data_IF_614168138455
#
_entry.id   IF_614168138455
#
_cell.length_a   1.000
_cell.length_b   1.000
_cell.length_c   1.000
_cell.angle_alpha   90.00
_cell.angle_beta   90.00
_cell.angle_gamma   90.00
#
_symmetry.space_group_name_H-M   'P 1'
#
loop_
_entity.id
_entity.type
_entity.pdbx_description
1 polymer ?
#
# COMPACT_ATOMS: atom_id res chain seq x y z
N UNK A 1 6.43 -9.91 -18.17
CA UNK A 1 7.04 -9.96 -17.07
C UNK A 1 6.45 -9.12 -15.89
N UNK A 2 6.10 -7.94 -16.52
CA UNK A 2 6.09 -6.69 -15.93
C UNK A 2 4.81 -6.80 -14.84
N UNK A 3 3.93 -7.48 -15.75
CA UNK A 3 2.48 -7.53 -15.12
C UNK A 3 2.43 -8.26 -13.71
N UNK A 4 3.30 -9.21 -13.84
CA UNK A 4 3.74 -10.13 -12.41
C UNK A 4 4.14 -9.89 -11.40
N UNK A 5 5.06 -8.52 -12.02
CA UNK A 5 5.70 -7.50 -10.77
C UNK A 5 4.42 -6.52 -9.62
N UNK A 6 3.64 -5.78 -10.81
CA UNK A 6 2.58 -5.03 -10.75
C UNK A 6 1.68 -6.29 -9.89
N UNK A 7 1.30 -7.23 -10.05
CA UNK A 7 0.46 -8.52 -9.01
C UNK A 7 0.92 -7.93 -7.78
N UNK A 8 2.50 -8.62 -7.66
CA UNK A 8 3.26 -8.89 -6.91
C UNK A 8 3.05 -7.94 -5.89
N UNK A 9 3.50 -6.68 -6.14
CA UNK A 9 3.32 -5.28 -5.47
C UNK A 9 2.01 -5.47 -5.07
N UNK A 10 0.93 -4.99 -5.84
CA UNK A 10 -0.80 -5.00 -5.44
C UNK A 10 -0.85 -6.36 -4.05
N UNK A 11 -0.59 -7.61 -4.59
CA UNK A 11 -0.70 -8.69 -3.24
C UNK A 11 0.12 -8.04 -1.94
N UNK A 12 1.37 -7.52 -1.91
CA UNK A 12 2.38 -7.27 -1.15
C UNK A 12 1.22 -5.87 -0.38
N UNK A 13 1.05 -5.08 -1.34
CA UNK A 13 0.35 -3.74 -0.78
C UNK A 13 -0.77 -3.97 0.06
N UNK A 14 -1.52 -5.48 -0.16
CA UNK A 14 -3.16 -5.18 0.16
C UNK A 14 -2.74 -6.27 1.96
N UNK A 15 -1.56 -6.88 1.62
CA UNK A 15 -0.99 -7.80 3.14
C UNK A 15 -0.90 -6.86 4.19
N UNK A 16 -0.11 -5.86 3.32
CA UNK A 16 0.80 -4.66 4.42
C UNK A 16 -0.07 -3.60 4.85
N UNK A 17 -1.47 -3.55 4.04
CA UNK A 17 -2.42 -2.59 4.47
C UNK A 17 -3.12 -3.25 5.59
N UNK A 18 -3.60 -4.51 5.60
CA UNK A 18 -4.68 -4.90 6.26
C UNK A 18 -2.81 -5.56 7.73
N UNK A 19 -2.51 -5.53 7.61
CA UNK A 19 -1.16 -6.12 9.13
C UNK A 19 -1.30 -4.41 9.51
N UNK A 20 -1.20 -3.17 8.73
CA UNK A 20 -1.07 -1.96 9.21
C UNK A 20 -2.49 -1.90 10.33
N UNK A 21 -3.65 -2.02 9.55
CA UNK A 21 -4.75 -1.92 9.91
C UNK A 21 -5.05 -2.43 11.02
N UNK A 22 -4.58 -3.65 11.33
CA UNK A 22 -4.53 -4.88 12.83
C UNK A 22 -3.29 -3.99 13.72
N UNK A 23 -2.29 -3.38 13.30
CA UNK A 23 -1.90 -2.85 14.44
C UNK A 23 -2.27 -1.44 14.68
N UNK A 24 -2.73 -0.92 14.40
CA UNK A 24 -3.74 0.35 14.69
C UNK A 24 -4.89 -0.08 15.38
N UNK A 25 -5.16 -1.25 15.44
CA UNK A 25 -6.57 -1.63 16.34
C UNK A 25 -6.04 -2.29 17.38
N UNK A 26 -4.83 -2.61 17.72
CA UNK A 26 -4.38 -3.49 18.55
C UNK A 26 -3.91 -2.37 19.66
N UNK A 27 -3.02 -1.73 19.10
CA UNK A 27 -2.46 -0.31 19.99
C UNK A 27 -3.52 0.64 20.35
N UNK A 28 -5.26 0.50 19.72
CA UNK A 28 -6.60 1.38 19.89
C UNK A 28 -6.94 0.39 21.23
N UNK A 29 -7.04 -0.95 21.10
CA UNK A 29 -7.12 -2.00 22.03
C UNK A 29 -8.78 -2.00 21.68
N UNK A 30 -9.13 -1.83 20.45
CA UNK A 30 -10.72 -1.91 19.98
C UNK A 30 -10.77 -2.15 18.15
N UNK A 31 -11.81 -2.91 17.89
CA UNK A 31 -11.77 -2.88 15.81
C UNK A 31 -12.14 -1.58 15.68
N UNK A 32 -12.14 -1.14 14.43
CA UNK A 32 -12.85 0.04 14.45
C UNK A 32 -14.22 -0.15 13.67
N UNK A 33 -15.16 0.60 13.61
CA UNK A 33 -16.46 0.43 13.32
C UNK A 33 -16.58 0.51 11.79
N UNK A 34 -16.10 0.94 11.11
CA UNK A 34 -15.96 1.57 9.72
C UNK A 34 -14.75 0.95 9.13
N UNK A 35 -13.90 -0.46 9.31
CA UNK A 35 -12.72 -0.96 9.28
C UNK A 35 -12.56 -0.79 7.91
N UNK A 36 -13.61 -1.38 6.79
CA UNK A 36 -13.79 -1.51 5.72
C UNK A 36 -13.28 -0.08 4.82
N UNK A 37 -13.40 0.95 5.69
CA UNK A 37 -13.23 2.72 4.93
C UNK A 37 -11.67 2.79 5.24
N UNK A 38 -11.42 2.26 6.34
CA UNK A 38 -10.19 2.18 7.12
C UNK A 38 -9.34 1.71 6.16
N UNK A 39 -8.99 0.64 5.95
CA UNK A 39 -8.34 -0.06 5.21
C UNK A 39 -8.72 0.30 3.35
N UNK A 40 -9.79 0.69 3.38
CA UNK A 40 -9.58 1.50 1.76
C UNK A 40 -8.79 2.51 1.70
N UNK A 41 -8.62 3.58 2.48
CA UNK A 41 -7.85 4.43 3.11
C UNK A 41 -6.40 4.67 2.95
N UNK A 42 -5.87 3.48 3.59
CA UNK A 42 -4.60 3.10 3.86
C UNK A 42 -4.58 2.35 2.58
N UNK A 43 -4.86 1.54 2.20
CA UNK A 43 -4.30 1.15 0.69
C UNK A 43 -4.18 2.09 -0.35
N UNK A 44 -5.27 2.92 -0.52
CA UNK A 44 -5.38 3.82 -1.66
C UNK A 44 -4.11 4.60 -1.35
N UNK A 45 -4.05 5.05 0.30
CA UNK A 45 -2.70 6.35 0.09
C UNK A 45 -1.12 5.42 -0.38
N UNK A 46 -0.97 4.02 -0.21
CA UNK A 46 -0.29 2.90 -0.01
C UNK A 46 0.16 3.34 -1.41
N UNK A 47 -1.11 2.54 -1.93
CA UNK A 47 -1.10 2.29 -3.91
C UNK A 47 -0.41 3.72 -4.09
N UNK A 48 -1.03 5.26 -3.97
CA UNK A 48 -0.71 6.50 -4.92
C UNK A 48 0.85 6.43 -4.76
N UNK A 49 1.48 6.71 -2.88
CA UNK A 49 2.44 6.92 -2.42
C UNK A 49 3.69 5.79 -3.13
N UNK A 50 3.22 4.68 -3.56
CA UNK A 50 4.23 3.29 -3.78
C UNK A 50 4.62 3.88 -5.65
N UNK A 51 3.23 3.79 -6.07
CA UNK A 51 3.33 4.46 -7.53
C UNK A 51 4.09 5.62 -7.93
N UNK A 52 4.17 6.90 -7.10
CA UNK A 52 4.60 8.01 -7.36
C UNK A 52 5.86 7.32 -6.91
N UNK A 53 6.59 7.23 -6.00
CA UNK A 53 7.85 6.49 -5.61
C UNK A 53 8.75 5.80 -6.72
N UNK A 54 7.74 5.06 -7.54
CA UNK A 54 8.28 3.91 -8.58
C UNK A 54 8.83 5.03 -9.46
N UNK A 55 7.98 5.56 -10.09
CA UNK A 55 7.71 7.00 -10.81
C UNK A 55 8.80 7.99 -10.77
N UNK A 56 9.16 8.12 -10.03
CA UNK A 56 10.54 8.92 -9.03
C UNK A 56 11.53 8.10 -9.67
N UNK A 57 11.94 7.05 -8.93
CA UNK A 57 12.99 6.34 -9.18
C UNK A 57 12.85 5.52 -10.79
N UNK A 58 11.73 5.47 -11.51
CA UNK A 58 11.86 4.84 -13.06
C UNK A 58 12.30 6.81 -13.70
N UNK A 59 11.87 7.94 -14.04
CA UNK A 59 12.38 8.70 -14.07
C UNK A 59 13.51 9.15 -13.64
N UNK A 60 13.78 8.88 -12.60
CA UNK A 60 16.15 9.35 -12.14
C UNK A 60 16.60 8.42 -13.21
N UNK A 61 16.25 7.57 -14.15
CA UNK A 61 17.11 6.80 -14.96
C UNK A 61 17.11 7.98 -16.24
N UNK A 62 18.02 8.74 -15.96
CA UNK A 62 18.25 9.21 -17.60
C UNK A 62 19.96 9.03 -17.64
N UNK A 63 19.44 8.00 -18.77
CA UNK A 63 20.87 7.43 -19.72
C UNK A 63 20.02 8.33 -20.65
N UNK A 64 21.20 9.15 -21.27
CA UNK A 64 22.67 9.59 -21.08
C UNK A 64 23.34 7.96 -22.00
#
# INVERSE_FOLDING_TARGET
MEIVLFILVAIALYLFSDWLLRQVETRRGAPFKSRSIIYFIIIFVLTLGTFEVLQHFLQQSPSG
#
